data_IF_766954563171
#
_entry.id   IF_766954563171
#
_cell.length_a   1.000
_cell.length_b   1.000
_cell.length_c   1.000
_cell.angle_alpha   90.00
_cell.angle_beta   90.00
_cell.angle_gamma   90.00
#
_symmetry.space_group_name_H-M   'P 1'
#
loop_
_entity.id
_entity.type
_entity.pdbx_description
1 polymer ?
#
# COMPACT_ATOMS: atom_id res chain seq x y z
N UNK A 1 26.91 3.39 -12.93
CA UNK A 1 25.30 3.13 -13.45
C UNK A 1 24.97 4.60 -12.99
N UNK A 2 24.70 5.49 -13.29
CA UNK A 2 24.33 6.80 -13.43
C UNK A 2 23.06 6.95 -12.22
N UNK A 3 23.29 7.74 -10.93
CA UNK A 3 22.19 7.91 -9.95
C UNK A 3 21.13 8.46 -10.30
N UNK A 4 20.67 9.21 -11.16
CA UNK A 4 19.64 9.72 -12.17
C UNK A 4 18.40 8.52 -12.28
N UNK A 5 19.09 7.31 -13.28
CA UNK A 5 18.15 6.12 -13.18
C UNK A 5 17.73 5.38 -12.09
N UNK A 6 18.46 5.79 -11.40
CA UNK A 6 17.46 4.86 -9.47
C UNK A 6 16.72 5.76 -9.19
N UNK A 7 17.22 6.85 -9.25
CA UNK A 7 16.15 8.38 -8.84
C UNK A 7 14.82 8.16 -9.41
N UNK A 8 14.71 8.04 -11.06
CA UNK A 8 13.36 7.92 -12.03
C UNK A 8 13.41 6.33 -11.87
N UNK A 9 13.80 5.39 -11.31
CA UNK A 9 13.33 4.46 -11.05
C UNK A 9 12.32 3.95 -9.54
N UNK A 10 12.82 4.89 -8.66
CA UNK A 10 12.80 4.86 -7.86
C UNK A 10 11.13 6.34 -7.51
N UNK A 11 10.99 7.18 -8.42
CA UNK A 11 10.17 8.00 -8.02
C UNK A 11 9.63 8.41 -9.73
N UNK A 12 8.32 7.58 -9.82
CA UNK A 12 7.40 8.19 -10.89
C UNK A 12 7.26 9.70 -11.26
N UNK A 13 7.57 10.23 -11.72
CA UNK A 13 7.00 11.63 -11.90
C UNK A 13 5.57 11.64 -13.36
N UNK A 14 5.09 12.46 -12.27
CA UNK A 14 3.95 12.73 -14.13
C UNK A 14 4.83 13.95 -14.76
N UNK A 15 5.50 13.62 -16.26
CA UNK A 15 5.89 14.51 -16.49
C UNK A 15 5.29 15.05 -17.55
N UNK A 16 5.23 16.83 -17.02
CA UNK A 16 4.34 17.60 -17.62
C UNK A 16 4.64 17.92 -18.77
N UNK A 17 3.41 17.74 -19.65
CA UNK A 17 3.77 18.23 -21.37
C UNK A 17 4.70 19.16 -21.29
N UNK A 18 5.48 18.92 -22.55
CA UNK A 18 6.77 20.33 -22.65
C UNK A 18 5.62 21.74 -23.16
N UNK A 19 5.71 22.70 -23.21
CA UNK A 19 5.12 23.85 -23.91
C UNK A 19 5.10 23.58 -25.30
N UNK A 20 5.76 23.09 -26.07
CA UNK A 20 5.60 22.24 -28.07
C UNK A 20 4.12 21.77 -27.85
N UNK A 21 4.79 20.38 -26.78
CA UNK A 21 3.33 19.25 -26.93
C UNK A 21 2.36 19.68 -26.43
N UNK A 22 2.54 20.56 -25.54
CA UNK A 22 0.71 21.38 -25.07
C UNK A 22 0.02 22.10 -26.31
N UNK A 23 0.82 22.61 -26.35
CA UNK A 23 0.56 23.43 -27.89
C UNK A 23 0.07 22.47 -28.98
N UNK A 24 0.56 21.57 -29.17
CA UNK A 24 0.12 20.62 -30.20
C UNK A 24 -1.32 19.76 -29.78
N UNK A 25 -1.16 19.70 -28.57
CA UNK A 25 -2.62 19.00 -27.83
C UNK A 25 -3.67 19.97 -27.88
N UNK A 26 -3.45 21.57 -27.60
CA UNK A 26 -4.27 22.17 -27.89
C UNK A 26 -5.30 22.71 -28.89
N UNK A 27 -3.93 22.39 -30.19
CA UNK A 27 -4.19 22.34 -31.63
C UNK A 27 -4.90 20.73 -31.94
N UNK A 28 -4.45 19.87 -31.45
CA UNK A 28 -5.49 18.32 -31.68
C UNK A 28 -7.02 18.94 -31.25
N UNK A 29 -6.82 19.66 -30.20
CA UNK A 29 -8.55 20.09 -29.68
C UNK A 29 -9.30 21.31 -30.62
N UNK A 30 -8.87 21.83 -31.04
CA UNK A 30 -9.18 22.60 -31.83
C UNK A 30 -9.66 22.30 -33.02
N UNK A 31 -8.61 21.01 -33.88
CA UNK A 31 -9.50 20.48 -34.91
C UNK A 31 -10.59 19.41 -34.44
N UNK A 32 -10.15 18.85 -33.94
CA UNK A 32 -11.48 18.13 -33.03
C UNK A 32 -12.79 18.60 -33.07
N UNK A 33 -13.01 19.93 -31.87
CA UNK A 33 -13.79 21.06 -31.59
C UNK A 33 -14.40 21.72 -33.36
N UNK A 34 -13.65 21.82 -34.19
CA UNK A 34 -14.16 22.50 -35.93
C UNK A 34 -14.79 21.53 -36.35
N UNK A 35 -13.98 20.45 -36.36
CA UNK A 35 -14.34 18.74 -36.90
C UNK A 35 -16.22 18.69 -36.47
N UNK A 36 -16.21 18.57 -35.51
CA UNK A 36 -17.49 18.66 -34.46
C UNK A 36 -18.44 19.57 -34.80
N UNK A 37 -18.01 20.94 -34.94
CA UNK A 37 -18.83 21.80 -35.51
C UNK A 37 -19.09 22.08 -37.22
N UNK A 38 -18.83 21.49 -37.82
CA UNK A 38 -18.26 21.67 -39.25
C UNK A 38 -19.18 20.09 -40.09
N UNK A 39 -19.59 19.32 -39.29
CA UNK A 39 -20.05 18.00 -39.39
C UNK A 39 -21.27 17.98 -39.56
N UNK A 40 -21.57 17.30 -41.01
CA UNK A 40 -23.48 16.90 -41.39
C UNK A 40 -23.80 15.92 -41.10
N UNK A 41 -24.65 16.25 -39.55
CA UNK A 41 -25.66 15.36 -38.98
C UNK A 41 -26.77 15.07 -39.55
N UNK A 42 -27.17 15.86 -41.27
CA UNK A 42 -28.62 15.42 -41.64
C UNK A 42 -29.06 14.19 -42.49
N UNK A 43 -28.42 13.35 -42.55
CA UNK A 43 -28.26 12.43 -42.94
C UNK A 43 -28.96 10.84 -42.15
N UNK A 44 -28.75 11.37 -40.52
CA UNK A 44 -28.98 10.30 -39.70
C UNK A 44 -29.10 11.03 -38.09
N UNK A 45 -30.18 11.96 -37.87
CA UNK A 45 -29.87 12.50 -37.14
C UNK A 45 -29.79 12.01 -35.78
N UNK A 46 -31.24 11.35 -35.47
CA UNK A 46 -31.43 9.83 -34.48
C UNK A 46 -29.98 9.13 -34.39
N UNK A 47 -29.73 8.65 -34.88
CA UNK A 47 -28.65 7.45 -35.00
C UNK A 47 -27.52 8.42 -34.76
N UNK A 48 -26.98 9.93 -34.94
CA UNK A 48 -26.00 10.34 -34.71
C UNK A 48 -26.08 10.90 -33.11
N UNK A 49 -27.17 11.25 -32.77
CA UNK A 49 -27.24 11.25 -31.29
C UNK A 49 -27.24 10.24 -30.64
N UNK A 50 -27.71 8.58 -30.92
CA UNK A 50 -27.21 7.78 -30.00
C UNK A 50 -25.98 7.20 -29.93
N UNK A 51 -24.67 7.92 -31.03
CA UNK A 51 -23.13 7.67 -30.95
C UNK A 51 -23.12 8.25 -30.11
N UNK A 52 -23.01 9.30 -29.89
CA UNK A 52 -22.82 10.97 -29.20
C UNK A 52 -22.95 10.23 -27.62
N UNK A 53 -24.24 9.98 -27.42
CA UNK A 53 -24.74 9.46 -26.05
C UNK A 53 -23.76 8.30 -25.67
N UNK A 54 -23.49 7.26 -26.50
CA UNK A 54 -22.59 5.90 -25.86
C UNK A 54 -21.44 6.72 -26.01
N UNK A 55 -20.52 7.71 -26.55
CA UNK A 55 -19.47 7.90 -26.38
C UNK A 55 -19.11 8.89 -25.50
N UNK A 56 -19.65 9.63 -24.50
CA UNK A 56 -20.35 10.24 -23.36
C UNK A 56 -20.51 9.53 -22.35
N UNK A 57 -21.36 8.66 -22.31
CA UNK A 57 -21.63 7.31 -21.30
C UNK A 57 -20.48 7.04 -20.98
N UNK A 58 -19.24 6.00 -22.09
CA UNK A 58 -18.22 5.39 -21.97
C UNK A 58 -17.32 6.49 -21.38
N UNK A 59 -16.90 7.78 -21.52
CA UNK A 59 -16.52 8.66 -20.88
C UNK A 59 -16.41 8.59 -19.45
N UNK A 60 -17.92 8.91 -18.99
CA UNK A 60 -18.57 8.83 -17.94
C UNK A 60 -17.95 7.34 -16.61
N UNK A 61 -18.21 6.57 -17.74
CA UNK A 61 -17.76 4.86 -17.08
C UNK A 61 -16.34 5.27 -16.69
N UNK A 62 -15.58 5.58 -17.51
CA UNK A 62 -14.04 5.76 -17.28
C UNK A 62 -13.66 6.47 -15.98
N UNK A 63 -14.28 7.56 -16.09
CA UNK A 63 -14.20 8.17 -14.51
C UNK A 63 -14.67 7.52 -13.71
N UNK A 64 -15.69 7.08 -13.57
CA UNK A 64 -16.40 6.36 -12.57
C UNK A 64 -15.20 5.66 -12.23
N UNK A 65 -14.83 4.76 -13.17
CA UNK A 65 -13.58 3.60 -12.93
C UNK A 65 -12.34 4.17 -11.99
N UNK A 66 -11.96 5.05 -12.66
CA UNK A 66 -10.70 5.92 -11.60
C UNK A 66 -11.30 6.34 -10.61
N UNK A 67 -12.28 7.09 -10.36
CA UNK A 67 -12.44 7.05 -8.99
C UNK A 67 -12.87 6.14 -7.85
N UNK A 68 -13.18 5.10 -8.31
CA UNK A 68 -13.83 3.73 -7.98
C UNK A 68 -12.06 3.43 -7.44
N UNK A 69 -11.43 3.39 -8.46
CA UNK A 69 -9.82 2.82 -8.08
C UNK A 69 -9.27 3.63 -6.79
N UNK A 70 -9.08 5.37 -6.97
CA UNK A 70 -9.07 6.12 -6.08
C UNK A 70 -9.79 5.44 -4.46
N UNK A 71 -10.67 5.36 -4.31
CA UNK A 71 -10.95 5.17 -3.48
C UNK A 71 -10.81 3.88 -2.45
N UNK A 72 -10.18 2.38 -3.62
CA UNK A 72 -10.12 1.43 -2.72
C UNK A 72 -8.86 2.13 -3.02
N UNK A 73 -7.47 2.41 -3.60
CA UNK A 73 -6.15 3.18 -2.86
C UNK A 73 -6.45 3.75 -1.54
N UNK A 74 -7.14 4.49 -1.43
CA UNK A 74 -7.11 5.27 -0.38
C UNK A 74 -7.53 4.39 0.57
N UNK A 75 -8.58 3.22 1.03
CA UNK A 75 -8.83 2.68 2.14
C UNK A 75 -7.69 1.56 2.46
N UNK A 76 -6.69 1.17 1.08
CA UNK A 76 -5.64 0.49 1.67
C UNK A 76 -4.63 1.18 2.32
N UNK A 77 -4.58 2.81 2.32
CA UNK A 77 -3.62 3.39 2.41
C UNK A 77 -4.01 3.73 3.79
N UNK A 78 -5.02 4.10 4.45
CA UNK A 78 -5.62 3.96 5.74
C UNK A 78 -5.24 3.11 6.50
N UNK A 79 -6.10 1.85 5.81
CA UNK A 79 -5.38 0.21 6.89
C UNK A 79 -3.70 0.59 6.66
N UNK A 80 -2.83 1.02 6.22
CA UNK A 80 -1.23 1.08 6.21
C UNK A 80 -0.84 2.33 7.12
N UNK A 81 -1.95 2.93 7.59
CA UNK A 81 -2.10 4.25 8.54
C UNK A 81 -1.19 3.34 10.48
N UNK A 82 -1.75 2.53 10.39
CA UNK A 82 -1.83 1.88 11.81
C UNK A 82 -0.11 0.88 12.08
N UNK A 83 0.02 0.16 10.61
CA UNK A 83 1.48 -0.38 10.62
C UNK A 83 2.24 0.66 10.56
N UNK A 84 2.41 2.07 10.33
CA UNK A 84 3.31 2.75 10.21
C UNK A 84 3.88 3.13 11.09
N UNK A 85 2.74 3.88 12.25
CA UNK A 85 2.64 4.27 13.52
C UNK A 85 3.49 2.73 14.31
N UNK A 86 3.08 1.12 14.38
CA UNK A 86 3.61 0.46 14.96
C UNK A 86 5.01 0.65 14.35
N UNK A 87 5.49 0.51 13.66
CA UNK A 87 6.64 0.41 13.10
C UNK A 87 8.05 1.49 13.77
N UNK A 88 7.26 2.36 13.90
CA UNK A 88 8.18 3.98 14.25
C UNK A 88 7.84 3.94 15.83
N UNK A 89 6.96 3.10 16.44
CA UNK A 89 7.29 2.72 17.80
C UNK A 89 8.42 1.74 18.41
N UNK A 90 7.72 0.60 17.13
CA UNK A 90 9.41 -0.78 17.38
C UNK A 90 10.44 -0.20 17.25
N UNK A 91 11.00 0.77 16.48
CA UNK A 91 12.18 1.16 16.18
C UNK A 91 13.13 1.85 17.43
N UNK A 92 11.85 2.79 17.99
CA UNK A 92 12.45 3.85 19.16
C UNK A 92 12.46 3.09 20.19
N UNK A 93 11.60 1.60 20.57
CA UNK A 93 11.87 0.84 21.97
C UNK A 93 13.20 0.13 21.79
N UNK A 94 14.13 0.09 20.49
CA UNK A 94 15.53 -0.68 20.59
C UNK A 94 15.37 -2.28 20.82
N UNK A 95 13.77 -2.67 19.99
CA UNK A 95 13.14 -3.99 19.79
C UNK A 95 13.44 -4.59 18.27
N UNK A 96 13.96 -3.51 17.53
CA UNK A 96 14.75 -4.03 16.30
C UNK A 96 15.44 -4.65 16.34
N UNK A 97 15.76 -6.08 15.27
CA UNK A 97 16.64 -6.71 15.34
C UNK A 97 18.29 -5.92 15.14
N UNK A 98 19.29 -6.61 14.12
CA UNK A 98 20.37 -6.41 14.27
C UNK A 98 20.93 -5.40 12.87
N UNK A 99 19.95 -4.88 12.17
CA UNK A 99 19.71 -3.62 11.10
C UNK A 99 20.57 -2.15 12.34
N UNK A 100 20.93 -1.34 11.20
CA UNK A 100 21.56 -0.04 12.19
C UNK A 100 20.29 0.66 12.41
N UNK A 101 20.05 1.63 13.02
CA UNK A 101 18.93 2.18 13.70
C UNK A 101 18.83 3.10 12.25
N UNK A 102 19.56 3.73 11.93
CA UNK A 102 19.36 5.11 10.78
C UNK A 102 19.15 4.31 9.55
N UNK A 103 19.50 2.99 9.05
CA UNK A 103 19.33 2.36 8.04
C UNK A 103 17.48 2.17 7.95
N UNK A 104 17.40 1.28 9.36
CA UNK A 104 15.74 1.22 9.56
C UNK A 104 14.88 2.24 9.10
N UNK A 105 15.00 4.01 9.79
CA UNK A 105 14.94 5.12 10.17
C UNK A 105 14.75 5.60 8.17
N UNK A 106 15.70 5.55 8.17
CA UNK A 106 15.84 5.59 6.19
C UNK A 106 14.88 5.04 5.11
N UNK A 107 14.92 3.88 5.83
CA UNK A 107 13.49 3.31 4.64
C UNK A 107 12.60 3.35 4.75
N UNK A 108 12.03 3.71 6.33
CA UNK A 108 10.77 3.76 7.16
C UNK A 108 10.33 5.39 6.25
N UNK A 109 11.21 6.18 6.29
CA UNK A 109 11.34 7.27 5.74
C UNK A 109 10.65 7.50 4.09
N UNK A 110 11.51 7.06 3.80
CA UNK A 110 10.89 6.39 2.35
C UNK A 110 9.72 5.58 2.20
N UNK A 111 9.62 4.63 2.11
CA UNK A 111 8.02 4.04 2.53
C UNK A 111 6.96 4.90 2.67
N UNK A 112 7.06 6.18 3.96
CA UNK A 112 6.17 6.50 4.27
C UNK A 112 6.05 7.87 3.06
N UNK A 113 7.23 8.57 2.19
CA UNK A 113 7.47 9.35 1.46
C UNK A 113 6.04 9.24 0.44
N UNK A 114 6.68 7.55 0.12
CA UNK A 114 5.51 7.11 -1.16
C UNK A 114 3.92 6.96 -1.00
N UNK A 115 4.01 6.39 0.58
CA UNK A 115 2.05 6.27 0.56
C UNK A 115 1.94 7.77 0.58
N UNK A 116 2.95 8.86 1.63
CA UNK A 116 1.84 9.78 1.34
C UNK A 116 2.03 10.20 -0.04
N UNK A 117 3.05 10.52 -0.90
CA UNK A 117 2.52 10.83 -2.52
C UNK A 117 1.54 10.11 -3.35
N UNK A 118 1.38 8.68 -3.22
CA UNK A 118 0.02 7.75 -3.30
C UNK A 118 -1.23 8.48 -3.24
N UNK A 119 -1.47 8.62 -1.74
CA UNK A 119 -1.96 9.30 -1.07
C UNK A 119 -2.69 10.65 -1.86
N UNK A 120 -1.25 11.80 -1.71
CA UNK A 120 -1.91 12.44 -2.38
C UNK A 120 -2.14 12.89 -3.87
N UNK A 121 -1.81 11.63 -5.14
CA UNK A 121 -2.56 11.91 -6.35
C UNK A 121 -3.86 11.29 -5.74
N UNK A 122 -4.01 10.00 -4.98
CA UNK A 122 -5.23 9.64 -5.18
C UNK A 122 -6.57 10.44 -4.85
N UNK A 123 -6.20 10.82 -3.54
CA UNK A 123 -7.24 12.24 -2.89
C UNK A 123 -7.38 13.14 -4.62
N UNK A 124 -6.52 13.48 -4.89
CA UNK A 124 -6.29 14.43 -6.02
C UNK A 124 -7.53 13.96 -7.12
N UNK A 125 -7.46 12.73 -7.52
CA UNK A 125 -8.42 12.04 -8.43
C UNK A 125 -9.91 12.12 -8.13
N UNK A 126 -10.12 12.32 -6.94
CA UNK A 126 -11.50 12.19 -6.05
C UNK A 126 -11.78 13.77 -5.85
N UNK A 127 -11.35 14.75 -6.36
CA UNK A 127 -11.02 16.23 -6.57
C UNK A 127 -12.70 16.37 -7.38
N UNK A 128 -13.70 16.76 -6.99
CA UNK A 128 -14.64 17.65 -7.80
C UNK A 128 -13.87 18.24 -8.83
N UNK A 129 -13.98 18.45 -9.81
CA UNK A 129 -13.66 19.14 -11.24
C UNK A 129 -15.03 19.56 -11.86
N UNK A 130 -15.42 20.21 -12.56
CA UNK A 130 -16.01 21.13 -13.55
C UNK A 130 -16.20 19.50 -14.43
N UNK A 131 -17.29 18.83 -14.49
CA UNK A 131 -18.03 18.20 -15.52
C UNK A 131 -18.79 18.59 -16.52
N UNK A 132 -18.01 19.15 -18.11
CA UNK A 132 -19.08 19.67 -18.98
C UNK A 132 -20.27 18.54 -19.51
N UNK A 133 -21.45 18.66 -18.99
CA UNK A 133 -22.42 17.76 -19.64
C UNK A 133 -23.39 18.45 -19.98
N UNK A 134 -24.50 17.97 -20.83
CA UNK A 134 -25.31 18.84 -21.23
C UNK A 134 -26.65 18.26 -20.34
N UNK A 135 -26.84 19.16 -19.94
CA UNK A 135 -27.84 19.34 -18.60
C UNK A 135 -29.20 19.47 -19.50
N UNK A 136 -30.55 19.73 -18.46
CA UNK A 136 -31.69 19.51 -18.59
C UNK A 136 -32.31 20.52 -18.93
N UNK A 137 -31.52 22.07 -18.69
CA UNK A 137 -31.80 22.96 -19.68
C UNK A 137 -31.29 23.64 -20.69
N UNK A 138 -30.37 22.54 -21.08
CA UNK A 138 -29.58 22.71 -22.71
C UNK A 138 -30.38 21.70 -23.37
N UNK A 139 -30.99 20.64 -23.06
CA UNK A 139 -32.49 19.77 -24.04
C UNK A 139 -33.24 20.78 -24.10
N UNK A 140 -33.69 21.19 -22.97
CA UNK A 140 -34.98 21.90 -23.12
C UNK A 140 -34.89 23.39 -24.23
N UNK A 141 -33.64 24.07 -24.26
CA UNK A 141 -33.10 25.08 -25.06
C UNK A 141 -33.19 24.34 -26.39
N UNK A 142 -32.52 22.75 -26.52
CA UNK A 142 -32.28 22.61 -27.68
C UNK A 142 -33.95 22.21 -28.27
N UNK A 143 -34.78 21.78 -27.96
CA UNK A 143 -36.16 21.82 -28.25
C UNK A 143 -36.76 22.73 -28.63
N UNK A 144 -36.57 24.15 -28.50
CA UNK A 144 -36.82 25.32 -28.46
C UNK A 144 -36.55 25.55 -30.55
N UNK A 145 -35.62 25.11 -31.08
CA UNK A 145 -34.63 25.06 -32.06
C UNK A 145 -35.68 24.13 -33.13
N UNK A 146 -35.32 24.38 -34.28
CA UNK A 146 -35.85 23.95 -35.45
C UNK A 146 -35.57 22.24 -36.01
N UNK A 147 -34.35 22.74 -35.10
CA UNK A 147 -33.35 20.92 -35.22
C UNK A 147 -32.82 20.09 -33.85
N UNK A 148 -33.47 20.21 -32.99
CA UNK A 148 -33.53 19.73 -31.72
C UNK A 148 -32.18 18.49 -31.64
N UNK A 149 -32.45 17.24 -32.64
CA UNK A 149 -31.37 16.52 -32.35
C UNK A 149 -30.43 16.82 -32.54
N UNK A 150 -29.40 17.49 -33.52
CA UNK A 150 -28.35 18.00 -34.15
C UNK A 150 -27.72 19.01 -33.04
N UNK A 151 -28.62 19.80 -32.63
CA UNK A 151 -28.51 20.89 -31.60
C UNK A 151 -27.45 19.70 -30.51
N UNK A 152 -28.29 18.28 -30.13
CA UNK A 152 -27.86 18.02 -28.83
C UNK A 152 -26.99 17.00 -29.31
N UNK A 153 -26.40 16.80 -30.66
CA UNK A 153 -25.46 16.04 -30.84
C UNK A 153 -23.98 16.44 -30.58
N UNK A 154 -24.34 17.47 -31.42
CA UNK A 154 -23.14 19.07 -31.57
C UNK A 154 -23.13 19.26 -29.67
N UNK A 155 -23.46 19.48 -28.92
CA UNK A 155 -23.64 19.73 -27.47
C UNK A 155 -23.52 18.61 -26.76
N UNK A 156 -23.43 17.49 -27.23
CA UNK A 156 -23.22 16.20 -26.27
C UNK A 156 -21.61 16.31 -26.44
N UNK A 157 -21.01 16.15 -27.76
CA UNK A 157 -19.85 15.43 -28.35
C UNK A 157 -18.89 16.88 -27.97
N UNK A 158 -19.04 18.07 -28.19
CA UNK A 158 -18.45 19.23 -27.48
C UNK A 158 -18.31 18.90 -26.02
N UNK A 159 -19.09 18.90 -25.18
CA UNK A 159 -19.08 18.62 -23.92
C UNK A 159 -18.77 17.54 -23.32
N UNK A 160 -18.48 16.73 -24.03
CA UNK A 160 -17.53 14.94 -24.11
C UNK A 160 -16.24 15.40 -24.56
N UNK A 161 -15.66 16.24 -25.56
CA UNK A 161 -14.61 16.25 -26.10
C UNK A 161 -13.79 17.55 -24.70
N UNK A 162 -14.59 18.48 -24.59
CA UNK A 162 -13.68 19.05 -23.58
C UNK A 162 -13.54 18.56 -22.12
N UNK A 163 -14.88 17.18 -21.76
CA UNK A 163 -14.15 16.40 -21.13
C UNK A 163 -12.91 15.89 -21.06
N UNK A 164 -12.49 15.23 -21.99
CA UNK A 164 -11.72 14.16 -22.12
C UNK A 164 -10.38 14.29 -21.54
N UNK A 165 -10.03 16.15 -21.47
CA UNK A 165 -8.91 16.25 -20.95
C UNK A 165 -8.74 16.27 -19.28
N UNK A 166 -10.18 16.47 -18.72
CA UNK A 166 -10.18 16.45 -17.46
C UNK A 166 -9.82 15.09 -16.67
N UNK A 167 -10.80 13.93 -17.56
CA UNK A 167 -10.79 12.63 -17.85
C UNK A 167 -9.20 12.41 -17.61
N UNK A 168 -8.87 12.67 -18.44
CA UNK A 168 -7.22 12.12 -18.88
C UNK A 168 -6.01 12.15 -17.77
N UNK A 169 -6.24 13.85 -17.35
CA UNK A 169 -5.71 14.05 -16.21
C UNK A 169 -5.50 13.39 -14.71
N UNK A 170 -7.31 12.69 -14.11
CA UNK A 170 -7.29 11.64 -12.87
C UNK A 170 -6.96 10.27 -13.61
N UNK A 171 -7.27 10.00 -14.96
CA UNK A 171 -6.69 8.67 -15.18
C UNK A 171 -5.12 8.45 -15.19
N UNK A 172 -4.36 9.46 -15.30
CA UNK A 172 -2.84 9.76 -15.11
C UNK A 172 -2.25 9.88 -13.86
N UNK A 173 -3.50 10.52 -13.06
CA UNK A 173 -3.08 10.48 -11.33
C UNK A 173 -3.37 9.66 -10.99
N UNK A 174 -4.39 8.49 -11.54
CA UNK A 174 -4.41 7.11 -10.91
C UNK A 174 -3.39 6.19 -11.33
N UNK A 175 -2.65 6.30 -12.39
CA UNK A 175 -1.71 5.46 -12.80
C UNK A 175 -0.53 5.95 -11.84
N UNK A 176 -0.30 7.13 -11.83
CA UNK A 176 1.14 7.26 -10.50
C UNK A 176 0.85 7.18 -9.31
N UNK A 177 -0.53 7.40 -8.64
CA UNK A 177 -0.68 6.41 -7.11
C UNK A 177 -0.70 4.81 -7.59
N UNK A 178 -0.97 3.93 -8.52
CA UNK A 178 -0.53 2.78 -8.66
C UNK A 178 1.02 2.80 -8.08
N UNK A 179 1.90 3.38 -9.55
CA UNK A 179 2.97 2.96 -9.34
C UNK A 179 3.87 3.27 -7.79
N UNK A 180 3.30 4.40 -7.12
CA UNK A 180 3.93 5.10 -6.13
C UNK A 180 3.31 3.90 -5.06
N UNK A 181 2.65 3.32 -4.79
CA UNK A 181 1.57 2.19 -4.14
C UNK A 181 2.78 0.82 -4.11
N UNK A 182 3.15 0.62 -5.50
CA UNK A 182 3.75 -0.91 -5.71
C UNK A 182 5.23 -0.47 -5.36
N UNK A 183 5.58 0.97 -5.36
CA UNK A 183 7.16 1.00 -4.88
C UNK A 183 7.15 1.41 -3.30
N UNK A 184 6.38 2.09 -3.15
CA UNK A 184 5.63 1.86 -0.96
C UNK A 184 5.84 0.31 -0.64
N UNK A 185 4.78 -0.65 -1.26
CA UNK A 185 5.04 -1.81 -1.02
C UNK A 185 6.06 -2.72 -1.08
N UNK A 186 6.89 -2.45 -2.48
CA UNK A 186 8.04 -3.06 -2.15
C UNK A 186 9.27 -2.43 -1.22
N UNK A 187 8.94 -1.06 -0.86
CA UNK A 187 10.16 -0.56 0.34
C UNK A 187 9.54 -1.04 1.79
N UNK A 188 8.24 -1.48 1.87
CA UNK A 188 7.86 -1.97 3.33
C UNK A 188 8.64 -3.47 3.16
N UNK A 189 8.31 -4.60 2.23
CA UNK A 189 8.64 -5.58 2.21
C UNK A 189 10.41 -5.29 1.95
N UNK A 190 10.87 -4.37 2.22
CA UNK A 190 12.42 -4.43 2.21
C UNK A 190 12.88 -4.26 3.16
N UNK A 191 12.18 -3.06 4.19
CA UNK A 191 11.93 -2.82 5.37
C UNK A 191 11.85 -4.36 6.55
N UNK A 192 11.43 -5.07 5.95
CA UNK A 192 10.67 -5.86 7.09
C UNK A 192 11.68 -7.26 6.65
N UNK A 193 12.43 -7.15 5.32
CA UNK A 193 13.54 -7.86 5.68
C UNK A 193 14.70 -7.85 5.81
N UNK A 194 15.11 -6.24 5.71
CA UNK A 194 16.16 -5.36 6.46
C UNK A 194 16.84 -6.38 7.53
N UNK A 195 15.72 -6.94 8.85
CA UNK A 195 16.86 -7.47 9.70
C UNK A 195 16.98 -9.01 9.47
N UNK A 196 16.17 -10.02 8.76
CA UNK A 196 17.14 -11.15 8.32
C UNK A 196 18.21 -10.93 7.17
N UNK A 197 18.22 -10.29 6.49
CA UNK A 197 19.28 -9.27 5.79
C UNK A 197 20.49 -9.23 6.16
N UNK A 198 20.35 -8.46 7.58
CA UNK A 198 21.46 -8.12 7.93
C UNK A 198 22.04 -9.47 9.39
N UNK A 199 21.19 -9.93 9.56
CA UNK A 199 21.71 -10.91 10.03
C UNK A 199 22.16 -12.41 9.42
N UNK A 200 22.05 -12.50 8.10
CA UNK A 200 22.59 -13.21 7.43
C UNK A 200 23.81 -12.49 6.73
N UNK A 201 24.01 -11.76 6.40
CA UNK A 201 25.07 -10.65 6.37
C UNK A 201 26.46 -11.12 7.30
N UNK A 202 25.64 -11.76 9.03
CA UNK A 202 26.53 -11.59 9.99
C UNK A 202 26.82 -10.35 10.90
N UNK A 203 26.11 -9.18 10.83
CA UNK A 203 26.16 -8.45 11.35
C UNK A 203 25.42 -9.25 12.88
N UNK A 204 25.57 -9.35 13.77
CA UNK A 204 25.32 -10.27 14.60
C UNK A 204 25.09 -8.62 15.92
N UNK A 205 24.29 -8.35 16.77
CA UNK A 205 24.28 -7.76 18.09
C UNK A 205 25.28 -7.17 18.47
N UNK A 206 26.08 -6.15 18.81
CA UNK A 206 26.82 -6.28 19.76
C UNK A 206 26.66 -5.78 21.00
N UNK A 207 24.83 -5.34 20.75
CA UNK A 207 24.88 -5.26 22.87
C UNK A 207 23.77 -6.83 23.13
N UNK A 208 24.61 -7.68 23.14
CA UNK A 208 24.09 -8.92 23.70
C UNK A 208 25.34 -8.26 25.86
N UNK A 209 25.13 -7.76 26.29
CA UNK A 209 25.85 -7.59 27.80
C UNK A 209 25.73 -9.07 28.47
N UNK A 210 26.86 -10.01 28.74
CA UNK A 210 26.36 -10.61 29.21
C UNK A 210 25.36 -10.71 30.30
N UNK A 211 24.75 -11.46 31.08
CA UNK A 211 23.97 -11.34 32.17
C UNK A 211 24.73 -10.77 32.94
N UNK A 212 24.61 -9.23 33.57
CA UNK A 212 25.99 -9.08 34.76
C UNK A 212 25.36 -9.46 36.16
N UNK A 213 26.29 -10.38 36.79
CA UNK A 213 26.27 -11.26 37.62
C UNK A 213 26.51 -9.99 39.09
N UNK A 214 24.96 -9.84 39.58
CA UNK A 214 24.91 -8.77 40.40
C UNK A 214 25.50 -9.35 41.51
N UNK A 215 26.92 -9.17 42.27
CA UNK A 215 27.26 -9.63 43.27
C UNK A 215 26.66 -8.75 44.07
N UNK A 216 25.42 -9.75 45.06
CA UNK A 216 24.71 -9.05 46.12
C UNK A 216 26.09 -9.00 47.09
N UNK A 217 26.61 -8.39 47.31
CA UNK A 217 27.26 -7.86 48.91
C UNK A 217 26.28 -7.18 49.62
N UNK A 218 25.92 -8.29 50.72
CA UNK A 218 25.55 -8.26 51.68
C UNK A 218 26.43 -7.19 52.57
N UNK A 219 26.15 -6.17 52.80
CA UNK A 219 26.92 -4.89 53.87
C UNK A 219 25.94 -5.17 54.80
N UNK A 220 26.83 -6.26 55.99
CA UNK A 220 26.52 -5.96 57.30
C UNK A 220 26.14 -4.50 58.31
N UNK A 221 24.85 -4.41 59.02
CA UNK A 221 25.29 -3.04 59.41
C UNK A 221 25.53 -3.34 60.90
N UNK A 222 26.78 -2.23 61.26
CA UNK A 222 27.33 -2.61 62.31
C UNK A 222 26.67 -2.86 63.40
N UNK A 223 27.52 -3.07 64.83
CA UNK A 223 26.77 -3.34 66.01
C UNK A 223 28.64 -3.11 66.64
N UNK A 224 28.27 -1.32 67.61
CA UNK A 224 29.42 -0.99 68.53
C UNK A 224 29.39 -2.13 69.87
N UNK A 225 30.74 -2.12 70.48
CA UNK A 225 30.84 -3.34 71.43
C UNK A 225 30.29 -2.74 72.94
N UNK A 226 30.17 -4.08 73.71
CA UNK A 226 30.41 -3.84 74.84
C UNK A 226 30.06 -5.39 75.45
N UNK A 227 30.80 -5.72 76.80
CA UNK A 227 30.54 -6.50 77.87
C UNK A 227 30.42 -8.21 78.29
N UNK A 228 31.53 -8.44 78.14
CA UNK A 228 31.74 -10.12 78.92
C UNK A 228 30.89 -10.24 80.19
N UNK A 229 30.19 -11.18 81.09
CA UNK A 229 30.76 -12.67 81.07
C UNK A 229 29.88 -13.49 81.09
N UNK A 230 30.29 -14.59 82.11
CA UNK A 230 31.41 -15.87 81.60
C UNK A 230 30.72 -17.20 81.77
N UNK A 231 31.83 -18.35 81.32
CA UNK A 231 31.58 -19.78 81.50
C UNK A 231 30.40 -20.43 81.98
N UNK A 232 29.91 -21.88 80.98
CA UNK A 232 30.63 -23.02 80.94
C UNK A 232 29.66 -23.83 80.12
N UNK A 233 30.25 -25.07 80.74
CA UNK A 233 30.33 -26.34 79.86
C UNK A 233 29.20 -27.35 79.37
N UNK A 234 28.74 -27.84 77.97
CA UNK A 234 28.64 -28.77 77.76
C UNK A 234 28.11 -29.11 76.03
N UNK A 235 28.90 -30.27 75.45
CA UNK A 235 28.56 -31.50 74.70
C UNK A 235 28.13 -31.22 73.20
N UNK A 236 29.12 -31.79 72.27
CA UNK A 236 28.93 -31.90 70.91
C UNK A 236 27.96 -33.02 70.90
N UNK A 237 27.23 -33.36 69.32
CA UNK A 237 27.61 -34.22 68.61
C UNK A 237 27.62 -33.68 66.91
N UNK A 238 28.58 -34.39 66.44
CA UNK A 238 29.29 -34.00 65.27
C UNK A 238 27.85 -34.99 64.49
N UNK A 239 27.32 -34.63 62.78
CA UNK A 239 26.89 -35.85 62.16
C UNK A 239 27.96 -34.90 60.66
N UNK A 240 28.58 -36.11 60.09
CA UNK A 240 29.26 -36.47 58.74
C UNK A 240 28.71 -35.90 57.62
N UNK A 241 28.52 -34.82 56.68
CA UNK A 241 28.40 -35.04 55.06
C UNK A 241 29.68 -35.87 54.52
N UNK A 242 28.35 -37.36 53.02
CA UNK A 242 29.57 -37.63 52.41
C UNK A 242 29.54 -36.68 51.11
N UNK A 243 31.29 -36.84 50.48
CA UNK A 243 31.62 -36.32 49.44
C UNK A 243 31.67 -37.71 48.87
N UNK A 244 31.40 -37.52 47.18
CA UNK A 244 31.90 -38.41 46.72
C UNK A 244 32.22 -37.40 44.79
N UNK A 245 33.12 -38.15 44.37
CA UNK A 245 34.11 -37.35 43.04
C UNK A 245 33.14 -37.64 42.34
N UNK A 246 34.25 -37.44 40.86
CA UNK A 246 33.33 -37.79 39.47
C UNK A 246 34.26 -38.36 38.79
N UNK A 247 33.43 -38.92 37.47
CA UNK A 247 34.18 -40.12 36.78
C UNK A 247 33.60 -40.04 34.83
N UNK A 248 33.90 -38.99 33.95
CA UNK A 248 34.45 -39.43 32.83
C UNK A 248 33.23 -40.28 32.12
N UNK A 249 32.40 -39.22 30.84
CA UNK A 249 32.65 -39.96 29.49
C UNK A 249 31.89 -40.82 29.15
N UNK A 250 31.32 -40.12 27.80
CA UNK A 250 30.59 -40.90 26.83
C UNK A 250 29.66 -40.23 26.25
N UNK A 251 30.31 -40.08 24.48
CA UNK A 251 28.92 -39.67 22.96
C UNK A 251 28.83 -40.90 22.26
N UNK A 252 28.40 -41.12 21.40
CA UNK A 252 27.01 -40.04 21.30
C UNK A 252 26.08 -41.39 20.63
N UNK A 253 24.27 -41.06 20.44
CA UNK A 253 23.40 -41.82 19.76
C UNK A 253 22.51 -40.52 19.24
N UNK A 254 21.95 -41.38 18.19
CA UNK A 254 21.18 -40.24 16.90
C UNK A 254 19.59 -40.73 17.57
N UNK A 255 18.70 -39.39 16.44
CA UNK A 255 16.87 -39.37 17.00
C UNK A 255 16.50 -40.94 16.72
N UNK A 256 15.22 -40.49 16.68
CA UNK A 256 14.51 -40.40 15.99
C UNK A 256 13.49 -39.62 16.30
N UNK A 257 12.84 -38.74 14.96
CA UNK A 257 11.60 -38.34 15.14
C UNK A 257 10.20 -38.57 15.42
N UNK A 258 9.07 -37.85 16.08
CA UNK A 258 7.96 -38.24 16.38
C UNK A 258 6.95 -38.14 14.84
N UNK A 259 5.71 -38.39 14.64
CA UNK A 259 5.11 -38.06 13.57
C UNK A 259 4.36 -37.00 12.84
N UNK A 260 4.81 -36.18 11.96
CA UNK A 260 4.26 -35.07 11.08
C UNK A 260 2.51 -35.43 11.07
N UNK A 261 1.78 -34.79 10.80
CA UNK A 261 0.48 -34.77 10.72
C UNK A 261 -0.24 -34.92 9.42
N UNK A 262 -0.54 -35.62 8.72
CA UNK A 262 -0.70 -36.11 7.03
C UNK A 262 -1.75 -34.72 6.69
N UNK A 263 -1.45 -33.80 6.27
CA UNK A 263 -2.70 -32.78 5.62
C UNK A 263 -3.02 -33.56 4.01
N UNK A 264 -4.20 -33.86 3.78
CA UNK A 264 -4.86 -34.25 2.69
C UNK A 264 -4.98 -33.10 1.85
N UNK A 265 -5.00 -33.80 -0.04
CA UNK A 265 -5.29 -32.81 -0.96
C UNK A 265 -6.22 -32.14 -0.98
N UNK A 266 -6.49 -30.39 -1.41
CA UNK A 266 -7.04 -30.06 -2.07
C UNK A 266 -8.11 -30.39 -3.16
N UNK A 267 -9.77 -30.45 -2.97
CA UNK A 267 -10.48 -30.31 -4.14
C UNK A 267 -10.84 -29.38 -4.78
N UNK A 268 -10.85 -29.79 -6.33
CA UNK A 268 -11.17 -28.73 -6.83
C UNK A 268 -12.61 -28.14 -6.94
N UNK A 269 -12.92 -27.19 -7.37
CA UNK A 269 -14.50 -27.07 -7.72
C UNK A 269 -14.07 -27.42 -9.55
N UNK A 270 -15.25 -28.04 -9.56
CA UNK A 270 -15.72 -28.45 -10.54
C UNK A 270 -16.89 -27.16 -11.67
N UNK A 271 -16.85 -26.87 -13.00
CA UNK A 271 -17.24 -25.68 -13.90
C UNK A 271 -18.88 -26.71 -14.17
N UNK A 272 -19.85 -25.99 -13.61
CA UNK A 272 -21.06 -26.69 -14.25
C UNK A 272 -21.34 -25.39 -15.54
N UNK A 273 -21.60 -25.59 -16.79
CA UNK A 273 -22.15 -25.40 -17.79
C UNK A 273 -23.75 -25.99 -18.30
N UNK A 274 -24.32 -24.61 -18.38
CA UNK A 274 -25.59 -25.03 -19.46
C UNK A 274 -27.06 -25.39 -18.54
N UNK A 275 -27.82 -24.26 -18.73
CA UNK A 275 -29.30 -24.37 -18.29
C UNK A 275 -30.13 -23.54 -18.62
N UNK A 276 -29.92 -22.74 -20.02
CA UNK A 276 -30.95 -22.94 -20.84
C UNK A 276 -32.16 -22.11 -20.82
N UNK A 277 -32.45 -21.51 -22.17
CA UNK A 277 -33.95 -21.08 -22.12
C UNK A 277 -35.16 -21.71 -21.95
N UNK A 278 -36.58 -20.89 -21.37
CA UNK A 278 -37.59 -20.87 -22.00
C UNK A 278 -38.23 -19.30 -22.10
N UNK A 279 -38.51 -19.01 -23.14
CA UNK A 279 -39.66 -18.58 -23.09
C UNK A 279 -40.91 -18.95 -22.96
N UNK A 280 -41.95 -17.76 -22.50
CA UNK A 280 -43.17 -17.68 -22.43
C UNK A 280 -44.13 -16.19 -22.07
N UNK A 281 -44.26 -15.84 -23.48
CA UNK A 281 -45.29 -14.70 -23.25
C UNK A 281 -46.24 -15.71 -24.00
N UNK A 282 -47.59 -15.26 -24.39
CA UNK A 282 -48.42 -14.21 -23.52
C UNK A 282 -49.60 -14.53 -22.56
N UNK A 283 -50.01 -13.71 -22.24
CA UNK A 283 -51.65 -13.08 -21.74
C UNK A 283 -51.93 -12.27 -21.32
#
# INVERSE_FOLDING_TARGET
MNGWRILDLVFPYIEKLTPAEQASEDQRLQRDITAIETADWTQSDERALDEAQKVATTEVERVRTAESKATTYLAVLAALVPVIITLQVANWEKKAGPAPDAARLFVLTVATIYVAAAGFHAFKTLQVQGFQRVGEAEIAAAWQTQKPLRKLTRGTLLATRRLRNAVNAKITRIRVTHEHLLRAFGTFVLLLLLDPLFYAMGFRNATQEPPSAKVVVVERPGLSPLMVPPACCHRAPAVRWPEIAPTVGQQPAVAPLGPVPKVGPATAPKPDRLGEAKESAPN
#
